data_IF_334377964807
#
_entry.id   IF_334377964807
#
_cell.length_a   1.000
_cell.length_b   1.000
_cell.length_c   1.000
_cell.angle_alpha   90.00
_cell.angle_beta   90.00
_cell.angle_gamma   90.00
#
_symmetry.space_group_name_H-M   'P 1'
#
loop_
_entity.id
_entity.type
_entity.pdbx_description
1 polymer ?
#
# COMPACT_ATOMS: atom_id res chain seq x y z
N UNK A 1 -33.77 -3.55 9.97
CA UNK A 1 -33.30 -3.58 8.63
C UNK A 1 -32.41 -2.87 8.35
N UNK A 2 -30.96 -2.50 8.70
CA UNK A 2 -29.94 -1.24 8.43
C UNK A 2 -29.00 -1.95 7.64
N UNK A 3 -28.63 -1.95 6.44
CA UNK A 3 -27.38 -2.44 6.24
C UNK A 3 -26.03 -1.79 6.95
N UNK A 4 -25.32 -3.31 7.10
CA UNK A 4 -23.89 -3.28 7.59
C UNK A 4 -23.07 -3.42 6.49
N UNK A 5 -23.03 -1.37 6.60
CA UNK A 5 -21.69 -0.97 5.92
C UNK A 5 -20.74 -1.26 6.14
N UNK A 6 -19.36 -2.19 6.04
CA UNK A 6 -18.24 -2.64 6.00
C UNK A 6 -17.62 -1.40 5.79
N UNK A 7 -17.74 -0.53 6.77
CA UNK A 7 -16.38 0.50 7.22
C UNK A 7 -15.27 -0.29 6.40
N UNK A 8 -14.28 -0.51 5.97
CA UNK A 8 -13.50 -0.97 5.78
C UNK A 8 -12.26 -0.22 6.82
N UNK A 9 -12.42 -0.73 8.11
CA UNK A 9 -11.35 -0.34 8.90
C UNK A 9 -9.85 0.05 8.42
N UNK A 10 -9.99 1.21 8.13
CA UNK A 10 -8.55 1.60 7.26
C UNK A 10 -7.57 0.96 8.95
N UNK A 11 -6.72 0.15 8.22
CA UNK A 11 -5.75 -0.08 9.49
C UNK A 11 -5.27 1.21 9.75
N UNK A 12 -4.79 1.78 10.88
CA UNK A 12 -4.25 2.97 11.42
C UNK A 12 -2.46 3.22 10.76
N UNK A 13 -1.77 2.17 10.29
CA UNK A 13 -1.02 1.46 9.86
C UNK A 13 -0.35 2.24 8.37
N UNK A 14 -1.28 2.49 7.88
CA UNK A 14 -1.62 2.96 6.50
C UNK A 14 -1.16 4.84 6.92
N UNK A 15 -1.26 5.42 7.64
CA UNK A 15 -1.18 6.98 7.85
C UNK A 15 0.49 7.50 7.73
N UNK A 16 1.23 6.05 8.31
CA UNK A 16 2.15 6.33 8.87
C UNK A 16 3.18 6.03 7.53
N UNK A 17 2.63 5.47 6.18
CA UNK A 17 3.15 5.54 4.71
C UNK A 17 3.23 6.92 4.08
N UNK A 18 4.36 7.21 3.82
CA UNK A 18 4.69 8.46 2.51
C UNK A 18 3.16 8.51 1.51
N UNK A 19 3.05 9.34 0.78
CA UNK A 19 2.01 9.77 -0.05
C UNK A 19 2.27 8.63 -1.17
N UNK A 20 3.62 8.75 -1.73
CA UNK A 20 4.20 8.05 -2.81
C UNK A 20 3.79 6.35 -2.42
N UNK A 21 4.18 5.92 -1.43
CA UNK A 21 4.04 4.57 -0.93
C UNK A 21 2.45 4.10 -1.17
N UNK A 22 1.53 5.26 -0.40
CA UNK A 22 0.04 5.17 -0.22
C UNK A 22 -0.28 5.03 -1.59
N UNK A 23 -0.07 5.76 -2.64
CA UNK A 23 0.12 6.03 -4.12
C UNK A 23 0.14 4.61 -5.18
N UNK A 24 1.58 4.00 -5.06
CA UNK A 24 1.77 2.80 -5.10
C UNK A 24 0.92 1.75 -4.84
N UNK A 25 0.92 2.16 -3.96
CA UNK A 25 -0.29 0.41 -3.04
C UNK A 25 -1.44 0.56 -3.71
N UNK A 26 -1.91 1.69 -3.75
CA UNK A 26 -3.25 1.95 -4.46
C UNK A 26 -3.55 1.66 -6.18
N UNK A 27 -2.12 1.88 -7.06
CA UNK A 27 -2.54 1.64 -8.10
C UNK A 27 -1.87 0.34 -8.05
N UNK A 28 -1.39 -0.42 -7.12
CA UNK A 28 -1.14 -2.11 -7.45
C UNK A 28 -2.09 -2.76 -6.84
N UNK A 29 -2.51 -2.69 -5.93
CA UNK A 29 -3.62 -3.23 -5.43
C UNK A 29 -4.97 -3.23 -5.32
N UNK A 30 -5.47 -1.63 -5.76
CA UNK A 30 -6.54 -1.08 -6.28
C UNK A 30 -7.36 -1.34 -7.37
N UNK A 31 -6.36 -0.94 -8.01
CA UNK A 31 -6.44 -1.01 -9.51
C UNK A 31 -5.56 -1.98 -10.61
N UNK A 32 -5.00 -3.11 -9.80
CA UNK A 32 -4.28 -4.19 -9.99
C UNK A 32 -2.87 -4.14 -11.43
N UNK A 33 -2.54 -2.64 -11.06
CA UNK A 33 -1.76 -2.06 -12.29
C UNK A 33 -0.21 -3.30 -11.48
N UNK A 34 0.13 -3.27 -12.89
CA UNK A 34 1.85 -4.19 -13.08
C UNK A 34 2.71 -2.92 -12.51
N UNK A 35 3.89 -3.18 -12.15
CA UNK A 35 5.02 -2.24 -11.65
C UNK A 35 5.92 -1.73 -12.99
N UNK A 36 5.62 -2.06 -14.02
CA UNK A 36 5.94 -1.51 -15.49
C UNK A 36 5.30 -0.28 -15.80
N UNK A 37 3.91 -0.56 -15.49
CA UNK A 37 2.55 0.37 -15.37
C UNK A 37 2.45 1.51 -14.62
N UNK A 38 3.26 1.29 -13.32
CA UNK A 38 3.02 1.85 -12.65
C UNK A 38 4.68 3.39 -12.39
N UNK A 39 5.14 2.75 -13.26
CA UNK A 39 6.78 3.21 -13.36
C UNK A 39 6.32 3.66 -14.44
N UNK A 40 5.69 3.73 -15.35
CA UNK A 40 5.20 4.84 -16.53
C UNK A 40 4.38 5.92 -16.46
N UNK A 41 3.40 5.53 -14.64
CA UNK A 41 2.40 6.39 -14.57
C UNK A 41 3.01 7.57 -13.93
N UNK A 42 4.18 6.76 -13.03
CA UNK A 42 4.71 7.84 -12.03
C UNK A 42 6.02 8.40 -12.56
N UNK A 43 6.53 8.24 -13.62
CA UNK A 43 7.80 8.65 -14.02
C UNK A 43 9.14 8.16 -13.44
N UNK A 44 8.82 6.60 -13.04
CA UNK A 44 9.92 5.85 -12.18
C UNK A 44 10.14 4.40 -12.85
N UNK A 45 11.51 3.69 -13.04
CA UNK A 45 11.48 2.69 -13.63
C UNK A 45 11.02 1.49 -12.49
N UNK A 46 10.85 0.32 -13.16
CA UNK A 46 10.13 -0.72 -12.73
C UNK A 46 10.54 -1.34 -11.37
N UNK A 47 12.09 -1.77 -11.17
CA UNK A 47 12.88 -1.69 -10.37
C UNK A 47 12.94 -0.82 -9.08
N UNK A 48 12.80 0.63 -9.34
CA UNK A 48 12.38 1.68 -7.99
C UNK A 48 10.95 1.62 -7.14
N UNK A 49 9.60 0.76 -8.43
CA UNK A 49 8.32 0.50 -7.83
C UNK A 49 8.80 -0.77 -6.97
N UNK A 50 9.51 -1.86 -7.72
CA UNK A 50 9.16 -2.76 -6.94
C UNK A 50 9.85 -3.04 -5.42
N UNK A 51 11.47 -2.02 -5.52
CA UNK A 51 11.92 -1.68 -4.14
C UNK A 51 10.87 -0.69 -3.58
N UNK A 52 10.69 -0.19 -3.68
CA UNK A 52 9.50 0.67 -2.66
C UNK A 52 8.18 -0.37 -2.26
N UNK A 53 7.54 -1.20 -3.35
CA UNK A 53 6.61 -2.25 -2.54
C UNK A 53 7.34 -2.98 -1.61
N UNK A 54 8.34 -3.74 -2.02
CA UNK A 54 8.63 -4.75 -0.86
C UNK A 54 9.01 -4.05 0.34
N UNK A 55 9.84 -2.92 0.54
CA UNK A 55 10.13 -2.25 1.75
C UNK A 55 8.93 -1.46 2.50
N UNK A 56 7.88 -0.82 1.97
CA UNK A 56 6.45 -0.36 2.26
C UNK A 56 5.67 -1.90 2.92
N UNK A 57 5.87 -3.22 2.01
CA UNK A 57 5.13 -4.10 2.53
C UNK A 57 6.05 -4.84 3.61
N UNK A 58 7.58 -4.73 3.82
CA UNK A 58 7.99 -5.26 5.43
C UNK A 58 7.82 -4.22 6.38
N UNK A 59 7.60 -2.71 6.16
CA UNK A 59 7.50 -2.22 7.40
C UNK A 59 5.91 -2.28 7.67
N UNK A 60 4.87 -2.43 6.84
CA UNK A 60 3.65 -3.01 7.73
C UNK A 60 3.32 -4.04 8.36
N UNK A 61 4.75 -4.88 7.56
CA UNK A 61 4.56 -6.50 8.75
C UNK A 61 5.41 -6.41 9.70
N UNK A 62 6.34 -5.52 9.83
CA UNK A 62 7.13 -5.20 10.99
C UNK A 62 5.57 -4.48 12.31
N UNK A 63 5.25 -3.39 11.19
CA UNK A 63 4.34 -2.74 12.30
C UNK A 63 3.00 -3.53 12.72
N UNK A 64 2.19 -4.61 11.86
CA UNK A 64 1.63 -5.53 12.61
C UNK A 64 1.74 -6.56 13.59
N UNK A 65 3.52 -6.98 13.48
CA UNK A 65 4.04 -7.49 14.44
C UNK A 65 4.66 -7.08 15.64
N UNK A 66 4.48 -5.85 15.86
CA UNK A 66 5.26 -5.09 17.48
C UNK A 66 3.16 -4.46 17.63
N UNK A 67 2.43 -5.21 17.44
CA UNK A 67 1.35 -4.88 18.40
C UNK A 67 1.20 -6.26 19.52
N UNK A 68 1.71 -6.15 20.87
CA UNK A 68 1.46 -6.78 21.64
C UNK A 68 0.46 -6.13 22.36
N UNK A 69 -0.88 -7.11 23.00
CA UNK A 69 -2.00 -6.75 23.24
C UNK A 69 -2.26 -6.13 24.23
#
# INVERSE_FOLDING_TARGET
MGTLTRKIERQPSIETLKPLQQEILQLRFAYGMHSVEIGKRLNKNATTIRSILSRTLNTLRLQRAVEPH
#
